data_IF_302585513308
#
_entry.id   IF_302585513308
#
_cell.length_a   1.000
_cell.length_b   1.000
_cell.length_c   1.000
_cell.angle_alpha   90.00
_cell.angle_beta   90.00
_cell.angle_gamma   90.00
#
_symmetry.space_group_name_H-M   'P 1'
#
loop_
_entity.id
_entity.type
_entity.pdbx_description
1 polymer ?
#
# COMPACT_ATOMS: atom_id res chain seq x y z
N UNK A 1 -17.60 21.87 39.93
CA UNK A 1 -17.83 22.04 38.08
C UNK A 1 -16.64 21.86 37.54
N UNK A 2 -16.55 21.04 36.75
CA UNK A 2 -15.17 20.87 35.75
C UNK A 2 -15.18 21.02 34.17
N UNK A 3 -14.55 21.53 33.48
CA UNK A 3 -14.36 21.63 32.07
C UNK A 3 -13.70 20.30 31.79
N UNK A 4 -14.58 20.20 30.37
CA UNK A 4 -13.42 18.68 29.62
C UNK A 4 -12.15 19.78 28.97
N UNK A 5 -11.10 19.12 29.15
CA UNK A 5 -10.25 18.97 28.73
C UNK A 5 -9.68 19.34 27.19
N UNK A 6 -10.37 18.23 26.54
CA UNK A 6 -10.16 18.34 24.99
C UNK A 6 -11.24 19.45 24.07
N UNK A 7 -12.44 19.99 24.99
CA UNK A 7 -12.99 21.33 24.49
C UNK A 7 -13.24 22.85 24.71
N UNK A 8 -13.06 22.22 26.43
CA UNK A 8 -12.95 23.58 27.27
C UNK A 8 -14.34 23.96 27.91
N UNK A 9 -15.66 23.15 27.15
CA UNK A 9 -17.50 23.23 27.83
C UNK A 9 -16.76 22.55 29.39
N UNK A 10 -18.11 23.23 29.72
CA UNK A 10 -18.28 22.81 30.97
C UNK A 10 -19.09 21.30 31.33
N UNK A 11 -18.87 20.46 31.91
CA UNK A 11 -19.21 19.16 32.17
C UNK A 11 -19.51 18.41 33.74
N UNK A 12 -20.51 17.67 34.24
CA UNK A 12 -20.44 17.37 35.60
C UNK A 12 -19.68 16.19 36.11
N UNK A 13 -19.46 16.03 37.25
CA UNK A 13 -18.12 15.68 37.51
C UNK A 13 -18.53 14.03 37.91
N UNK A 14 -19.67 13.92 37.90
CA UNK A 14 -20.44 12.21 37.29
C UNK A 14 -20.14 11.80 35.91
N UNK A 15 -20.07 12.82 34.79
CA UNK A 15 -20.37 11.85 33.39
C UNK A 15 -18.66 11.90 33.02
N UNK A 16 -18.68 10.38 32.74
CA UNK A 16 -17.69 9.50 31.96
C UNK A 16 -17.27 9.91 30.63
N UNK A 17 -18.18 11.12 30.11
CA UNK A 17 -17.33 11.17 28.96
C UNK A 17 -17.97 12.98 27.99
N UNK A 18 -17.75 13.54 27.62
CA UNK A 18 -18.07 15.13 27.08
C UNK A 18 -18.97 15.01 26.67
N UNK A 19 -20.18 15.29 27.13
CA UNK A 19 -21.40 15.23 26.09
C UNK A 19 -21.53 16.45 25.11
N UNK A 20 -20.51 17.18 24.79
CA UNK A 20 -20.15 18.38 23.63
C UNK A 20 -19.11 17.61 22.76
N UNK A 21 -18.14 17.11 23.18
CA UNK A 21 -17.02 16.07 22.15
C UNK A 21 -16.72 14.86 22.27
N UNK A 22 -17.24 13.98 22.87
CA UNK A 22 -17.14 12.93 23.02
C UNK A 22 -16.22 12.21 23.35
N UNK A 23 -15.07 12.96 23.83
CA UNK A 23 -14.04 12.41 24.21
C UNK A 23 -14.36 12.03 26.02
N UNK A 24 -13.63 10.30 26.54
CA UNK A 24 -13.97 10.03 27.79
C UNK A 24 -12.74 11.26 28.95
N UNK A 25 -13.76 11.40 29.85
CA UNK A 25 -12.97 12.44 30.88
C UNK A 25 -12.74 11.63 31.82
N UNK A 26 -11.05 11.36 32.36
CA UNK A 26 -10.33 10.61 32.82
C UNK A 26 -10.78 10.79 34.21
N UNK A 27 -11.70 9.85 34.98
CA UNK A 27 -11.46 10.23 36.32
C UNK A 27 -10.26 9.78 37.37
N UNK A 28 -10.00 10.74 37.77
CA UNK A 28 -8.66 10.92 38.96
C UNK A 28 -9.56 9.85 40.19
N UNK A 29 -9.48 8.45 40.14
CA UNK A 29 -9.44 7.82 41.23
C UNK A 29 -8.83 8.47 42.69
N UNK A 30 -9.18 8.88 43.84
CA UNK A 30 -8.19 9.16 44.61
C UNK A 30 -7.46 7.48 45.15
N UNK A 31 -6.21 7.91 45.00
CA UNK A 31 -5.56 6.75 45.37
C UNK A 31 -5.93 6.09 46.25
N UNK A 32 -5.77 4.39 46.82
CA UNK A 32 -5.69 3.89 48.04
C UNK A 32 -4.29 3.78 48.64
N UNK A 33 -4.33 4.28 49.97
CA UNK A 33 -2.90 4.71 50.44
C UNK A 33 -2.63 3.07 50.29
N UNK A 34 -0.84 2.84 49.56
CA UNK A 34 -0.39 1.62 50.27
C UNK A 34 0.46 1.83 51.75
N UNK A 35 0.29 0.99 52.56
CA UNK A 35 1.24 1.35 53.71
C UNK A 35 2.51 0.00 53.44
N UNK A 36 3.64 0.46 53.98
CA UNK A 36 5.09 0.08 53.39
C UNK A 36 5.70 -1.02 54.74
N UNK A 37 6.67 -1.38 54.69
CA UNK A 37 7.23 -2.55 54.63
C UNK A 37 7.67 -2.83 56.13
N UNK A 38 7.82 -4.15 56.03
CA UNK A 38 8.14 -4.76 56.92
C UNK A 38 10.22 -5.67 56.45
N UNK A 39 10.85 -5.19 56.94
CA UNK A 39 12.02 -6.31 56.44
C UNK A 39 12.64 -7.70 57.08
N UNK A 40 13.09 -8.45 56.59
CA UNK A 40 14.51 -9.11 57.28
C UNK A 40 14.51 -10.50 57.03
N UNK A 41 15.45 -11.17 56.28
CA UNK A 41 17.58 -10.62 56.83
C UNK A 41 17.92 -12.61 56.39
N UNK A 42 19.23 -12.36 55.34
CA UNK A 42 20.11 -12.73 55.51
C UNK A 42 20.00 -14.64 55.00
N UNK A 43 21.03 -15.48 54.59
CA UNK A 43 22.43 -15.70 54.57
C UNK A 43 22.64 -16.34 52.89
N UNK A 44 23.72 -16.15 52.24
CA UNK A 44 24.94 -16.29 52.78
C UNK A 44 25.99 -17.48 52.32
N UNK A 45 26.34 -18.68 51.11
CA UNK A 45 26.89 -19.24 51.25
C UNK A 45 27.67 -18.95 49.86
N UNK A 46 29.02 -19.85 49.74
CA UNK A 46 30.36 -19.03 48.87
C UNK A 46 30.22 -20.61 48.05
N UNK A 47 30.58 -20.19 46.34
CA UNK A 47 31.66 -21.11 46.17
C UNK A 47 31.92 -22.66 45.86
N UNK A 48 32.09 -23.31 44.87
CA UNK A 48 33.31 -24.23 44.44
C UNK A 48 32.78 -24.97 42.85
N UNK A 49 33.29 -24.52 41.78
CA UNK A 49 34.44 -24.88 41.49
C UNK A 49 34.53 -26.06 41.52
N UNK A 50 35.41 -27.04 40.04
CA UNK A 50 35.57 -28.03 39.45
C UNK A 50 34.94 -29.31 38.89
N UNK A 51 34.99 -29.86 38.15
CA UNK A 51 36.14 -30.57 36.92
C UNK A 51 36.03 -32.26 36.51
N UNK A 52 36.23 -32.47 35.24
CA UNK A 52 36.30 -33.61 34.63
C UNK A 52 34.89 -34.49 34.69
N UNK A 53 34.84 -35.18 33.83
CA UNK A 53 35.37 -36.25 32.60
C UNK A 53 34.68 -37.17 32.25
N UNK A 54 34.97 -37.19 30.82
CA UNK A 54 34.56 -38.25 30.35
C UNK A 54 33.36 -39.26 30.60
N UNK A 55 32.83 -40.35 29.07
CA UNK A 55 33.51 -40.44 28.64
C UNK A 55 32.35 -41.50 27.70
N UNK A 56 32.99 -42.04 26.26
CA UNK A 56 32.36 -43.19 25.93
C UNK A 56 31.31 -44.35 26.08
N UNK A 57 31.07 -45.56 25.33
CA UNK A 57 31.71 -45.39 23.68
C UNK A 57 30.41 -46.33 22.69
N UNK A 58 29.88 -46.19 21.56
CA UNK A 58 30.46 -46.97 20.66
C UNK A 58 29.12 -48.18 20.49
N UNK A 59 28.46 -48.50 19.62
CA UNK A 59 28.83 -48.99 18.24
C UNK A 59 27.60 -49.26 17.49
N UNK A 60 27.38 -49.12 15.89
CA UNK A 60 28.39 -49.77 14.86
C UNK A 60 27.36 -50.74 14.17
N UNK A 61 26.76 -50.48 13.08
CA UNK A 61 26.67 -51.65 11.66
C UNK A 61 26.31 -51.42 10.55
N UNK A 62 27.00 -51.67 9.65
CA UNK A 62 27.12 -51.12 8.34
C UNK A 62 25.75 -52.20 7.73
N UNK A 63 25.17 -51.50 6.60
CA UNK A 63 24.81 -52.56 4.79
C UNK A 63 25.47 -51.72 3.88
N UNK A 64 25.81 -52.89 2.67
CA UNK A 64 26.22 -52.73 1.35
C UNK A 64 25.22 -52.41 0.57
N UNK A 65 24.89 -51.11 -0.47
CA UNK A 65 24.26 -51.23 -1.66
C UNK A 65 24.99 -50.43 -2.68
N UNK A 66 25.21 -51.36 -3.54
CA UNK A 66 26.04 -50.30 -5.01
C UNK A 66 24.53 -50.43 -5.71
N UNK A 67 24.76 -49.29 -6.60
CA UNK A 67 24.44 -48.43 -7.47
C UNK A 67 25.26 -47.97 -8.48
N UNK A 68 24.78 -48.43 -9.44
CA UNK A 68 25.39 -48.46 -10.67
C UNK A 68 25.41 -47.01 -11.63
N UNK A 69 27.28 -46.74 -12.06
CA UNK A 69 26.98 -46.04 -12.62
C UNK A 69 26.30 -46.00 -14.26
N UNK A 70 25.86 -45.12 -14.67
CA UNK A 70 25.20 -44.96 -15.84
C UNK A 70 26.13 -43.61 -16.37
N UNK A 71 26.92 -44.45 -17.32
CA UNK A 71 27.35 -42.96 -18.46
C UNK A 71 26.41 -42.31 -19.28
N UNK A 72 26.13 -41.38 -18.79
CA UNK A 72 24.99 -40.77 -19.66
C UNK A 72 26.13 -39.66 -20.54
N UNK A 73 26.26 -39.87 -21.89
CA UNK A 73 26.62 -39.93 -22.57
C UNK A 73 25.88 -38.31 -23.18
N UNK A 74 26.45 -37.19 -23.05
CA UNK A 74 25.84 -35.82 -23.04
C UNK A 74 26.04 -35.43 -24.63
N UNK A 75 25.04 -35.56 -25.96
CA UNK A 75 24.80 -34.56 -26.21
C UNK A 75 25.36 -32.96 -26.38
N UNK A 76 26.32 -32.44 -26.89
CA UNK A 76 26.28 -30.84 -26.72
C UNK A 76 24.95 -30.21 -27.16
N UNK A 77 23.95 -29.98 -26.11
CA UNK A 77 22.98 -28.59 -26.49
C UNK A 77 23.30 -27.30 -27.46
N UNK A 78 22.77 -27.48 -28.40
CA UNK A 78 23.11 -26.10 -29.18
C UNK A 78 23.03 -25.11 -28.87
N UNK A 79 24.44 -24.09 -28.93
CA UNK A 79 24.36 -22.84 -28.25
C UNK A 79 23.54 -22.14 -28.38
N UNK A 80 22.54 -21.82 -27.58
CA UNK A 80 21.68 -20.67 -27.63
C UNK A 80 22.30 -19.50 -27.43
N UNK A 81 21.93 -18.97 -28.63
CA UNK A 81 22.93 -17.74 -28.92
C UNK A 81 21.76 -16.44 -28.26
N UNK A 82 22.85 -15.72 -27.15
CA UNK A 82 22.22 -15.03 -26.28
C UNK A 82 22.18 -13.75 -27.05
N UNK A 83 20.43 -13.53 -27.30
CA UNK A 83 20.40 -12.43 -27.77
C UNK A 83 21.04 -10.80 -26.65
N UNK A 84 21.86 -10.09 -27.66
CA UNK A 84 22.46 -9.26 -27.06
C UNK A 84 21.52 -8.39 -25.96
N UNK A 85 21.42 -8.30 -24.43
CA UNK A 85 20.36 -7.74 -23.91
C UNK A 85 20.45 -5.76 -24.66
N UNK A 86 19.71 -5.70 -25.19
CA UNK A 86 19.62 -4.55 -25.79
C UNK A 86 19.63 -3.10 -24.88
N UNK A 87 20.85 -2.96 -25.46
CA UNK A 87 21.89 -1.37 -24.56
C UNK A 87 20.85 -0.55 -24.86
N UNK A 88 19.82 -0.03 -23.97
CA UNK A 88 19.21 1.80 -23.81
C UNK A 88 19.65 2.22 -24.96
N UNK A 89 19.03 2.83 -25.59
CA UNK A 89 19.30 3.70 -26.20
C UNK A 89 19.25 5.09 -25.26
N UNK A 90 21.02 5.73 -25.29
CA UNK A 90 21.75 6.47 -24.64
C UNK A 90 21.58 7.87 -24.85
N UNK A 91 20.03 8.51 -25.00
CA UNK A 91 19.41 9.66 -24.97
C UNK A 91 18.04 9.72 -24.83
N UNK A 92 17.34 8.67 -24.16
CA UNK A 92 16.00 8.73 -23.60
C UNK A 92 16.03 9.37 -22.20
N UNK A 93 15.36 10.51 -22.23
CA UNK A 93 15.65 11.22 -20.44
C UNK A 93 14.53 9.85 -19.76
N UNK A 94 15.30 9.95 -18.40
CA UNK A 94 15.26 9.32 -17.01
C UNK A 94 14.26 9.11 -16.64
N UNK A 95 12.83 10.67 -17.07
CA UNK A 95 11.82 11.22 -16.76
C UNK A 95 10.83 10.12 -17.47
N UNK A 96 9.84 10.11 -16.65
CA UNK A 96 8.67 9.65 -16.78
C UNK A 96 7.77 10.41 -18.11
N UNK A 97 7.51 10.18 -19.13
CA UNK A 97 6.35 11.21 -19.39
C UNK A 97 5.56 12.12 -18.43
N UNK A 98 5.85 13.10 -18.49
CA UNK A 98 4.23 13.89 -17.93
C UNK A 98 3.12 13.68 -18.07
N UNK A 99 2.74 13.29 -19.43
CA UNK A 99 1.25 13.08 -19.63
C UNK A 99 0.79 11.99 -19.13
N UNK A 100 1.89 10.65 -19.14
CA UNK A 100 1.70 9.40 -18.43
C UNK A 100 1.35 9.22 -16.81
N UNK A 101 2.35 10.24 -15.99
CA UNK A 101 2.49 10.38 -14.51
C UNK A 101 1.37 11.32 -14.57
N UNK A 102 0.88 11.82 -15.11
CA UNK A 102 -0.23 12.82 -14.43
C UNK A 102 -2.05 11.94 -14.62
N UNK A 103 -2.00 10.97 -15.61
CA UNK A 103 -2.68 10.19 -15.71
C UNK A 103 -2.76 9.00 -14.11
N UNK A 104 -1.47 9.00 -14.38
CA UNK A 104 -1.58 7.64 -13.00
C UNK A 104 -1.50 8.34 -11.79
N UNK A 105 -1.10 9.27 -11.69
CA UNK A 105 -1.37 10.70 -10.13
C UNK A 105 -2.92 10.23 -10.25
N UNK A 106 -3.96 10.80 -11.43
CA UNK A 106 -4.90 11.07 -10.94
C UNK A 106 -5.69 9.88 -10.50
N UNK A 107 -5.33 8.93 -11.30
CA UNK A 107 -5.80 6.78 -10.67
C UNK A 107 -5.18 6.94 -9.19
N UNK A 108 -4.50 7.42 -8.77
CA UNK A 108 -3.76 7.76 -7.23
C UNK A 108 -4.94 8.28 -6.57
N UNK A 109 -4.64 9.35 -7.11
CA UNK A 109 -5.86 10.81 -6.58
C UNK A 109 -7.46 9.61 -6.29
N UNK A 110 -7.99 9.23 -7.25
CA UNK A 110 -9.38 8.28 -7.29
C UNK A 110 -9.56 7.31 -6.18
N UNK A 111 -8.96 6.65 -6.40
CA UNK A 111 -8.32 5.38 -5.57
C UNK A 111 -8.10 5.60 -3.76
N UNK A 112 -7.63 6.95 -3.73
CA UNK A 112 -7.37 8.07 -2.21
C UNK A 112 -8.80 8.35 -1.32
N UNK A 113 -9.45 8.87 -2.93
CA UNK A 113 -11.01 9.55 -2.71
C UNK A 113 -11.85 8.58 -2.78
N UNK A 114 -11.97 7.09 -3.58
CA UNK A 114 -12.81 6.14 -2.90
C UNK A 114 -12.49 5.97 -1.95
N UNK A 115 -11.41 5.67 -1.04
CA UNK A 115 -10.99 5.26 0.43
C UNK A 115 -12.05 6.25 1.76
N UNK A 116 -12.04 7.31 1.14
CA UNK A 116 -12.83 8.57 2.06
C UNK A 116 -13.97 8.70 1.62
N UNK A 117 -14.71 8.16 0.50
CA UNK A 117 -16.13 8.38 0.41
C UNK A 117 -16.37 6.85 1.03
N UNK A 118 -15.60 5.86 1.25
CA UNK A 118 -16.26 4.39 1.82
C UNK A 118 -16.53 4.84 3.14
N UNK A 119 -15.19 5.52 4.17
CA UNK A 119 -15.45 5.46 5.40
C UNK A 119 -16.28 6.70 6.04
N UNK A 120 -16.63 7.52 5.13
CA UNK A 120 -17.52 8.76 4.76
C UNK A 120 -18.85 8.28 5.13
N UNK A 121 -19.46 7.25 4.47
CA UNK A 121 -20.35 5.82 4.28
C UNK A 121 -20.64 5.17 5.22
N UNK A 122 -19.80 4.58 5.64
CA UNK A 122 -19.35 3.90 6.79
C UNK A 122 -19.76 4.06 8.22
N UNK A 123 -19.14 5.73 8.51
CA UNK A 123 -19.79 6.45 9.49
C UNK A 123 -20.83 7.21 9.46
N UNK A 124 -21.60 7.23 8.47
CA UNK A 124 -23.28 7.38 8.39
C UNK A 124 -24.30 6.34 8.56
N UNK A 125 -23.48 5.30 8.14
CA UNK A 125 -24.04 3.64 8.64
C UNK A 125 -23.69 3.88 10.02
N UNK A 126 -23.05 3.67 10.62
CA UNK A 126 -22.38 3.94 11.79
C UNK A 126 -23.99 4.81 12.71
N UNK A 127 -23.96 6.03 12.23
CA UNK A 127 -24.28 6.84 12.98
C UNK A 127 -26.06 6.69 12.96
N UNK A 128 -26.69 6.48 11.35
CA UNK A 128 -28.06 5.82 11.32
C UNK A 128 -28.30 4.50 12.37
N UNK A 129 -27.45 3.57 12.49
CA UNK A 129 -27.63 2.36 13.31
C UNK A 129 -27.92 2.75 15.09
N UNK A 130 -27.20 4.05 15.11
CA UNK A 130 -27.22 4.41 16.63
C UNK A 130 -28.54 4.90 16.56
N UNK A 131 -29.52 5.78 15.87
CA UNK A 131 -30.58 6.32 15.98
C UNK A 131 -31.70 5.22 15.90
N UNK A 132 -31.42 4.08 15.26
CA UNK A 132 -32.53 3.15 15.03
C UNK A 132 -32.68 2.08 16.26
N UNK A 133 -31.29 2.26 17.50
CA UNK A 133 -31.41 1.73 18.66
C UNK A 133 -32.72 1.91 19.43
N UNK A 134 -33.00 0.74 19.61
CA UNK A 134 -34.48 0.88 20.53
C UNK A 134 -34.32 1.98 22.19
N UNK A 135 -32.87 1.39 22.74
CA UNK A 135 -32.93 2.48 23.97
C UNK A 135 -32.71 4.07 23.49
N UNK A 136 -32.13 4.03 22.56
CA UNK A 136 -31.15 5.25 22.42
C UNK A 136 -32.54 6.35 21.81
N UNK A 137 -33.71 5.85 21.61
CA UNK A 137 -34.56 6.33 20.77
C UNK A 137 -35.51 6.78 22.02
N UNK A 138 -35.35 5.85 22.82
CA UNK A 138 -36.49 6.02 24.08
C UNK A 138 -35.49 6.53 25.01
N UNK A 139 -34.41 7.17 24.86
CA UNK A 139 -33.95 8.12 25.48
C UNK A 139 -33.59 9.48 25.03
N UNK A 140 -34.00 9.67 23.56
CA UNK A 140 -33.75 10.89 22.78
C UNK A 140 -34.69 10.62 22.23
N UNK A 141 -35.79 10.39 22.24
CA UNK A 141 -37.17 10.68 21.50
C UNK A 141 -37.79 11.83 21.92
N UNK A 142 -37.62 12.26 23.00
CA UNK A 142 -38.10 13.86 23.02
C UNK A 142 -37.49 15.08 23.28
N UNK A 143 -36.20 15.21 22.86
CA UNK A 143 -34.80 15.64 22.97
C UNK A 143 -34.62 16.21 21.65
N UNK A 144 -35.40 17.45 21.66
CA UNK A 144 -35.21 18.60 19.81
C UNK A 144 -33.94 19.09 19.89
N UNK A 145 -33.24 18.98 20.31
CA UNK A 145 -32.19 20.06 20.69
C UNK A 145 -30.93 18.95 19.92
N UNK A 146 -31.21 17.87 20.51
CA UNK A 146 -30.06 16.37 19.92
C UNK A 146 -30.72 16.20 18.54
N UNK A 147 -31.80 16.26 18.08
CA UNK A 147 -32.37 15.55 17.06
C UNK A 147 -31.89 16.86 15.99
N UNK A 148 -32.16 18.08 16.27
CA UNK A 148 -31.46 19.28 15.39
C UNK A 148 -30.02 19.18 15.19
N UNK A 149 -29.00 18.46 16.40
CA UNK A 149 -27.85 18.85 16.45
C UNK A 149 -27.55 17.72 15.30
N UNK A 150 -28.04 16.48 15.43
CA UNK A 150 -27.79 15.15 14.32
C UNK A 150 -28.00 15.53 12.85
N UNK A 151 -29.63 15.66 12.53
CA UNK A 151 -29.95 16.41 11.26
C UNK A 151 -28.50 17.39 10.40
N UNK A 152 -28.16 18.12 11.43
CA UNK A 152 -26.97 18.58 11.22
C UNK A 152 -25.83 18.73 10.34
N UNK A 153 -25.19 17.58 11.43
CA UNK A 153 -24.09 16.27 11.55
C UNK A 153 -24.37 15.73 9.99
N UNK A 154 -25.73 14.91 9.92
CA UNK A 154 -26.11 14.42 8.76
C UNK A 154 -26.21 15.11 7.50
N UNK A 155 -26.47 16.17 7.68
CA UNK A 155 -26.23 17.22 6.36
C UNK A 155 -24.61 17.51 6.09
N UNK A 156 -23.93 17.72 7.32
CA UNK A 156 -22.50 17.92 7.19
C UNK A 156 -21.97 16.99 6.41
N UNK A 157 -22.40 15.51 6.89
CA UNK A 157 -21.68 14.39 6.51
C UNK A 157 -21.89 14.23 4.89
N UNK A 158 -23.63 14.61 4.47
CA UNK A 158 -23.93 14.45 3.04
C UNK A 158 -23.13 15.63 1.98
N UNK A 159 -23.28 16.38 2.54
CA UNK A 159 -22.37 17.91 1.68
C UNK A 159 -20.99 17.38 1.68
N UNK A 160 -20.38 16.83 2.67
CA UNK A 160 -18.86 16.26 2.01
C UNK A 160 -18.77 14.88 1.57
N UNK A 161 -19.45 13.89 1.70
CA UNK A 161 -19.90 13.37 0.62
C UNK A 161 -20.23 13.42 -1.16
N UNK A 162 -21.00 14.56 -1.06
CA UNK A 162 -20.76 15.10 -2.56
C UNK A 162 -19.46 16.07 -2.92
N UNK A 163 -18.80 16.80 -2.36
CA UNK A 163 -17.85 17.83 -2.57
C UNK A 163 -16.77 15.87 -2.90
N UNK A 164 -16.70 15.24 -2.44
CA UNK A 164 -15.85 14.35 -2.51
C UNK A 164 -16.24 13.44 -3.71
N UNK A 165 -17.44 13.20 -4.04
CA UNK A 165 -17.79 12.59 -5.41
C UNK A 165 -17.24 13.80 -6.65
N UNK A 166 -17.87 14.85 -6.65
CA UNK A 166 -17.41 16.43 -7.70
C UNK A 166 -15.89 15.78 -7.60
N UNK A 167 -15.18 15.93 -6.22
CA UNK A 167 -13.47 15.39 -6.59
C UNK A 167 -13.22 14.65 -7.30
N UNK A 168 -13.63 13.88 -7.13
CA UNK A 168 -13.41 12.42 -7.85
C UNK A 168 -13.72 12.61 -9.13
N UNK A 169 -14.88 12.67 -9.83
CA UNK A 169 -15.18 13.28 -11.33
C UNK A 169 -14.06 14.10 -11.87
N UNK A 170 -13.44 15.27 -10.76
CA UNK A 170 -12.80 15.88 -11.91
C UNK A 170 -11.32 15.04 -11.89
N UNK A 171 -10.86 13.96 -11.00
CA UNK A 171 -9.45 12.67 -10.97
C UNK A 171 -10.14 12.22 -12.15
N UNK A 172 -11.00 11.66 -12.41
CA UNK A 172 -11.32 10.76 -13.31
C UNK A 172 -11.03 11.32 -14.76
N UNK A 173 -11.83 12.92 -14.92
CA UNK A 173 -11.52 13.51 -15.91
C UNK A 173 -9.76 13.88 -16.42
N UNK A 174 -9.04 13.79 -15.44
CA UNK A 174 -7.57 14.23 -15.35
C UNK A 174 -6.79 12.83 -15.87
N UNK A 175 -7.43 11.40 -15.18
CA UNK A 175 -6.90 10.20 -15.52
C UNK A 175 -6.86 9.59 -16.85
N UNK A 176 -8.12 9.93 -17.38
CA UNK A 176 -8.74 9.55 -18.64
C UNK A 176 -9.47 8.71 -18.89
N UNK A 177 -10.15 7.82 -19.61
CA UNK A 177 -11.05 6.41 -19.44
C UNK A 177 -9.81 5.33 -20.12
N UNK A 178 -8.93 5.63 -20.94
CA UNK A 178 -7.69 4.39 -21.71
C UNK A 178 -6.18 5.62 -21.02
N UNK A 179 -5.76 4.65 -20.58
CA UNK A 179 -4.03 5.02 -20.07
C UNK A 179 -3.33 5.17 -21.59
N UNK A 180 -2.39 5.87 -21.48
CA UNK A 180 -1.53 5.68 -22.85
C UNK A 180 -0.95 4.44 -22.98
N UNK A 181 -0.35 3.67 -21.69
CA UNK A 181 -0.27 2.49 -21.55
C UNK A 181 -1.15 1.30 -21.98
N UNK A 182 -2.62 1.29 -21.81
CA UNK A 182 -3.36 0.59 -22.38
C UNK A 182 -3.67 0.86 -23.91
N UNK A 183 -3.70 2.02 -24.38
CA UNK A 183 -3.58 2.45 -25.17
C UNK A 183 -2.55 1.78 -26.53
N UNK A 184 -1.44 1.62 -26.19
CA UNK A 184 -0.44 1.18 -26.56
C UNK A 184 -0.62 -0.89 -27.07
N UNK A 185 -0.84 -0.98 -25.89
CA UNK A 185 -1.34 -2.75 -25.77
C UNK A 185 -2.29 -2.65 -26.92
N UNK A 186 -3.39 -2.25 -26.53
CA UNK A 186 -4.36 -2.78 -27.72
C UNK A 186 -4.15 -2.34 -28.87
N UNK A 187 -2.78 -1.28 -29.63
CA UNK A 187 -2.59 -0.88 -30.85
C UNK A 187 -1.56 -2.24 -31.07
N UNK A 188 -0.70 -2.67 -30.47
CA UNK A 188 0.19 -3.90 -30.39
C UNK A 188 -0.48 -4.93 -30.74
N UNK A 189 -1.84 -4.93 -30.33
CA UNK A 189 -2.75 -6.44 -30.15
C UNK A 189 -3.06 -6.24 -31.30
N UNK A 190 -3.95 -4.99 -32.56
CA UNK A 190 -4.51 -4.61 -33.12
C UNK A 190 -3.38 -5.29 -34.96
N UNK A 191 -2.04 -4.61 -34.60
CA UNK A 191 -1.27 -5.03 -35.77
C UNK A 191 -0.77 -6.19 -35.17
N UNK A 192 -0.52 -6.71 -34.46
CA UNK A 192 -0.06 -8.71 -34.51
C UNK A 192 -1.57 -8.55 -35.24
N UNK A 193 -2.82 -8.53 -34.92
CA UNK A 193 -3.88 -9.25 -35.98
C UNK A 193 -3.95 -9.09 -37.34
N UNK A 194 -3.73 -7.43 -37.44
CA UNK A 194 -3.63 -6.88 -39.03
C UNK A 194 -2.16 -7.84 -39.94
N UNK A 195 -1.13 -8.04 -39.13
CA UNK A 195 -0.19 -8.79 -39.49
C UNK A 195 -0.88 -10.46 -39.81
N UNK A 196 -1.17 -10.88 -38.59
CA UNK A 196 -1.92 -12.62 -39.45
C UNK A 196 -2.62 -12.59 -40.47
N UNK A 197 -4.08 -11.84 -40.24
CA UNK A 197 -4.82 -11.30 -41.35
C UNK A 197 -4.14 -11.71 -42.74
N UNK A 198 -3.31 -10.18 -42.48
CA UNK A 198 -2.41 -9.70 -44.10
C UNK A 198 -1.49 -11.52 -44.36
N UNK A 199 -0.77 -12.23 -43.64
CA UNK A 199 -0.25 -13.31 -43.57
C UNK A 199 -1.15 -14.30 -44.63
N UNK A 200 -2.61 -14.59 -43.73
CA UNK A 200 -3.45 -15.67 -44.66
C UNK A 200 -4.28 -15.31 -45.68
N UNK A 201 -4.07 -13.71 -45.79
CA UNK A 201 -4.33 -13.49 -47.06
C UNK A 201 -3.60 -13.42 -48.12
N UNK A 202 -2.40 -13.89 -47.70
CA UNK A 202 -1.33 -13.70 -48.83
C UNK A 202 -1.49 -14.86 -49.33
N UNK A 203 -1.56 -16.19 -48.08
CA UNK A 203 -1.27 -17.57 -48.22
C UNK A 203 -2.38 -18.07 -49.66
N UNK A 204 -3.69 -17.57 -49.27
CA UNK A 204 -4.64 -17.40 -49.97
C UNK A 204 -4.59 -17.01 -51.51
N UNK A 205 -3.60 -16.11 -51.58
CA UNK A 205 -3.46 -15.51 -53.03
C UNK A 205 -4.35 -14.66 -52.90
N UNK A 206 -4.73 -13.94 -52.05
CA UNK A 206 -5.94 -12.67 -52.39
C UNK A 206 -5.27 -11.35 -52.32
N UNK A 207 -3.93 -11.12 -52.31
CA UNK A 207 -2.54 -10.18 -51.67
C UNK A 207 -1.67 -10.32 -53.29
N UNK A 208 -1.56 -9.45 -53.71
CA UNK A 208 -0.04 -9.85 -54.38
C UNK A 208 1.06 -9.80 -53.99
N UNK A 209 1.91 -10.46 -53.99
CA UNK A 209 3.21 -10.25 -52.97
C UNK A 209 3.76 -9.24 -52.87
N UNK A 210 4.00 -7.85 -54.03
CA UNK A 210 4.55 -6.61 -54.08
C UNK A 210 3.83 -5.46 -52.66
N UNK A 211 2.24 -5.74 -52.72
CA UNK A 211 1.57 -5.31 -51.67
C UNK A 211 1.49 -5.72 -50.23
N UNK A 212 2.19 -7.20 -50.31
CA UNK A 212 2.15 -8.12 -49.11
C UNK A 212 3.21 -7.71 -48.29
N UNK A 213 4.49 -7.71 -49.21
CA UNK A 213 5.89 -7.29 -48.30
C UNK A 213 5.53 -5.75 -48.19
N UNK A 214 5.48 -4.84 -48.90
CA UNK A 214 4.77 -3.47 -48.66
C UNK A 214 4.18 -3.03 -46.98
N UNK A 215 3.04 -3.75 -47.29
CA UNK A 215 2.27 -3.57 -45.91
C UNK A 215 2.80 -4.26 -44.44
N UNK A 216 3.59 -5.51 -44.73
CA UNK A 216 3.95 -6.35 -43.62
C UNK A 216 4.91 -5.83 -43.10
N UNK A 217 5.91 -5.12 -43.72
CA UNK A 217 7.18 -4.08 -43.81
C UNK A 217 6.76 -2.69 -42.77
N UNK A 218 5.56 -1.87 -43.29
CA UNK A 218 4.60 -1.60 -42.76
C UNK A 218 4.61 -1.73 -41.05
N UNK A 219 3.69 -2.35 -40.86
CA UNK A 219 3.08 -3.08 -39.87
C UNK A 219 3.98 -3.25 -39.03
N UNK A 220 4.58 -4.11 -39.38
CA UNK A 220 6.12 -4.31 -38.46
C UNK A 220 6.34 -3.32 -37.40
N UNK A 221 7.07 -2.26 -38.72
CA UNK A 221 7.16 -1.20 -38.33
C UNK A 221 7.05 -0.51 -36.71
N UNK A 222 5.50 -0.53 -37.40
CA UNK A 222 4.92 -0.26 -36.31
C UNK A 222 4.55 -0.28 -35.17
N UNK A 223 4.86 -2.05 -35.45
CA UNK A 223 4.65 -2.87 -34.16
C UNK A 223 5.59 -3.13 -33.02
N UNK A 224 7.04 -2.52 -33.60
CA UNK A 224 8.17 -2.71 -32.93
C UNK A 224 8.32 -0.90 -32.25
N UNK A 225 7.70 -0.17 -32.86
CA UNK A 225 7.89 1.06 -32.54
C UNK A 225 6.90 0.94 -31.15
N UNK A 226 6.01 0.62 -31.61
CA UNK A 226 4.74 0.78 -30.22
C UNK A 226 4.86 0.07 -29.18
N UNK A 227 5.25 -1.12 -29.95
CA UNK A 227 6.25 -2.08 -28.51
C UNK A 227 7.43 -1.41 -27.99
N UNK A 228 8.43 -0.89 -28.36
CA UNK A 228 9.59 0.30 -27.90
C UNK A 228 9.26 1.41 -26.76
N UNK A 229 7.75 1.66 -27.07
CA UNK A 229 7.71 2.78 -26.78
C UNK A 229 6.56 2.27 -25.54
N UNK A 230 6.03 1.30 -24.99
CA UNK A 230 5.74 0.76 -23.93
C UNK A 230 6.61 0.37 -22.64
N UNK A 231 7.79 -0.40 -23.70
CA UNK A 231 8.67 -1.08 -22.94
C UNK A 231 9.78 0.13 -22.18
N UNK A 232 9.69 1.34 -22.63
CA UNK A 232 10.08 2.36 -22.16
C UNK A 232 9.55 3.02 -21.26
N UNK A 233 8.27 3.05 -21.78
CA UNK A 233 6.82 3.74 -20.55
C UNK A 233 7.09 2.53 -19.18
N UNK A 234 7.26 1.24 -19.65
CA UNK A 234 7.33 0.14 -17.84
C UNK A 234 8.66 0.30 -17.40
N UNK A 235 10.00 0.74 -17.95
CA UNK A 235 10.99 0.85 -17.27
C UNK A 235 10.56 2.43 -16.58
N UNK A 236 10.23 3.40 -17.11
CA UNK A 236 10.20 4.40 -16.24
C UNK A 236 9.09 4.45 -15.11
N UNK A 237 8.04 3.42 -15.14
CA UNK A 237 7.05 3.00 -14.55
C UNK A 237 7.86 2.49 -13.41
N UNK A 238 8.53 1.42 -13.44
CA UNK A 238 9.94 0.52 -12.94
C UNK A 238 10.75 1.53 -12.06
N UNK A 239 11.36 2.45 -12.57
CA UNK A 239 12.22 3.27 -12.29
C UNK A 239 11.58 4.48 -10.75
N UNK A 240 10.22 5.26 -11.20
CA UNK A 240 9.24 5.38 -10.17
C UNK A 240 8.74 4.80 -9.01
N UNK A 241 8.66 3.44 -9.67
CA UNK A 241 8.07 2.24 -8.09
C UNK A 241 9.12 2.47 -7.80
N UNK A 242 10.32 2.16 -7.99
CA UNK A 242 11.80 2.20 -6.85
C UNK A 242 11.88 3.66 -6.37
N UNK A 243 11.50 4.77 -6.68
CA UNK A 243 12.08 6.01 -6.45
C UNK A 243 10.87 5.67 -5.22
N UNK A 244 9.81 5.65 -5.25
CA UNK A 244 8.75 5.96 -3.91
C UNK A 244 8.77 4.25 -3.14
N UNK A 245 9.44 3.82 -3.31
CA UNK A 245 10.11 2.89 -2.19
C UNK A 245 11.33 3.26 -1.48
N UNK A 246 12.02 3.46 -1.95
CA UNK A 246 12.88 4.33 -1.07
C UNK A 246 12.40 5.27 -0.48
N UNK A 247 11.74 6.12 -1.14
CA UNK A 247 11.27 7.49 0.16
C UNK A 247 10.04 6.38 1.54
N UNK A 248 9.26 4.88 0.97
CA UNK A 248 8.61 4.38 1.93
C UNK A 248 10.00 3.95 2.97
N UNK A 249 11.25 3.60 2.56
CA UNK A 249 12.11 2.94 3.62
C UNK A 249 12.90 4.04 4.55
N UNK A 250 13.11 5.35 3.99
CA UNK A 250 12.89 6.73 4.73
C UNK A 250 12.52 6.97 5.59
N UNK A 251 10.88 6.82 5.13
CA UNK A 251 10.30 7.37 6.56
C UNK A 251 10.07 5.69 7.41
N UNK A 252 10.15 4.78 7.26
CA UNK A 252 10.45 3.37 7.87
C UNK A 252 12.00 3.80 9.07
N UNK A 253 12.69 4.50 8.53
CA UNK A 253 14.09 4.67 9.47
C UNK A 253 13.48 5.92 10.23
N UNK A 254 12.82 6.74 9.33
CA UNK A 254 12.27 7.73 10.28
C UNK A 254 11.67 7.40 11.93
N UNK A 255 10.86 6.45 11.84
CA UNK A 255 10.20 5.96 12.67
C UNK A 255 11.03 5.40 14.25
N UNK A 256 12.28 4.59 13.58
CA UNK A 256 13.11 4.34 13.93
C UNK A 256 14.15 5.55 14.84
N UNK A 257 14.15 6.14 14.57
CA UNK A 257 14.98 7.60 14.53
C UNK A 257 14.22 8.16 15.67
N UNK A 258 12.65 8.25 15.80
CA UNK A 258 11.98 8.66 16.48
C UNK A 258 12.34 7.82 18.23
N UNK A 259 11.82 6.83 17.85
CA UNK A 259 12.56 5.90 19.32
C UNK A 259 13.59 6.31 19.79
N UNK A 260 14.21 6.25 19.09
CA UNK A 260 15.50 6.44 19.46
C UNK A 260 15.74 7.69 20.42
N UNK A 261 15.19 8.90 19.40
CA UNK A 261 15.48 10.15 20.04
C UNK A 261 13.93 10.08 21.37
N UNK A 262 13.16 9.36 21.59
CA UNK A 262 12.16 9.51 22.62
C UNK A 262 12.97 8.66 23.47
N UNK A 263 14.27 7.56 23.23
CA UNK A 263 15.22 6.88 24.31
C UNK A 263 16.32 7.86 25.13
N UNK A 264 16.73 8.60 24.27
CA UNK A 264 17.67 10.05 24.46
C UNK A 264 16.85 11.24 25.03
N UNK A 265 15.65 10.98 25.63
CA UNK A 265 14.47 11.88 25.96
C UNK A 265 15.00 13.02 25.27
N UNK A 266 15.10 13.39 23.73
CA UNK A 266 14.92 14.72 23.40
C UNK A 266 13.95 14.45 23.16
N UNK A 267 12.77 13.91 23.12
CA UNK A 267 11.35 14.07 22.73
C UNK A 267 10.39 13.58 23.77
N UNK A 268 9.74 14.14 23.68
CA UNK A 268 8.54 13.52 25.03
C UNK A 268 7.96 12.41 24.81
N UNK A 269 7.37 11.46 25.16
CA UNK A 269 6.33 10.21 24.73
C UNK A 269 5.50 10.77 23.47
N UNK A 270 4.52 11.95 24.21
CA UNK A 270 3.31 12.24 23.40
C UNK A 270 3.66 12.42 21.91
N UNK A 271 5.13 13.74 21.95
CA UNK A 271 5.57 13.78 21.27
C UNK A 271 5.67 12.94 19.77
N UNK A 272 6.83 11.48 20.56
CA UNK A 272 6.74 10.52 20.04
C UNK A 272 5.41 10.08 19.36
N UNK A 273 4.86 9.56 20.36
CA UNK A 273 3.53 9.20 19.68
C UNK A 273 2.70 9.72 18.44
N UNK A 274 2.55 11.07 18.61
CA UNK A 274 1.80 12.22 17.10
C UNK A 274 2.50 11.99 16.32
N UNK A 275 4.06 12.17 16.05
CA UNK A 275 4.65 12.04 15.26
C UNK A 275 5.03 10.58 14.50
N UNK A 276 4.64 10.04 15.18
CA UNK A 276 4.70 8.21 14.40
C UNK A 276 3.54 8.04 13.81
N UNK A 277 2.40 8.42 14.49
CA UNK A 277 1.34 8.32 13.78
C UNK A 277 1.09 9.19 12.53
N UNK A 278 1.32 10.15 12.47
CA UNK A 278 1.49 11.19 11.69
C UNK A 278 2.13 10.34 9.99
N UNK A 279 3.23 9.41 10.65
CA UNK A 279 4.47 8.77 9.50
C UNK A 279 4.05 7.66 8.88
N UNK A 280 3.20 7.04 9.84
CA UNK A 280 3.06 5.36 9.58
C UNK A 280 1.74 5.89 8.52
N UNK A 281 0.51 7.38 8.92
CA UNK A 281 -0.48 7.38 7.83
C UNK A 281 0.45 7.53 6.46
N UNK A 282 1.67 8.21 6.23
CA UNK A 282 1.88 8.83 5.14
C UNK A 282 2.77 7.39 4.64
N UNK A 283 3.56 6.54 5.31
CA UNK A 283 3.88 5.17 5.01
C UNK A 283 2.38 4.42 4.44
N UNK A 284 1.73 4.70 4.80
CA UNK A 284 0.18 3.59 4.58
C UNK A 284 -0.41 3.98 2.92
N UNK A 285 -0.45 5.49 3.30
CA UNK A 285 -0.15 6.00 1.52
C UNK A 285 0.27 5.88 0.38
N UNK A 286 1.78 5.82 0.60
CA UNK A 286 2.60 5.47 -0.55
C UNK A 286 3.01 3.91 -0.50
N UNK A 287 2.23 3.33 0.25
CA UNK A 287 2.53 1.79 -0.31
C UNK A 287 1.17 1.58 -0.87
N UNK A 288 0.16 2.23 -0.56
CA UNK A 288 -0.63 1.88 -1.64
C UNK A 288 -0.17 2.40 -2.88
N UNK A 289 0.20 3.93 -2.92
CA UNK A 289 0.71 4.80 -4.03
C UNK A 289 1.30 3.38 -5.21
N UNK A 290 2.65 2.64 -4.05
CA UNK A 290 3.32 1.49 -4.87
C UNK A 290 2.48 0.54 -5.53
N UNK A 291 1.27 0.01 -4.86
CA UNK A 291 0.95 -0.67 -5.51
C UNK A 291 -0.28 -0.70 -6.74
N UNK A 292 -0.50 0.26 -6.79
CA UNK A 292 -1.07 1.12 -8.15
C UNK A 292 -0.17 1.41 -9.10
N UNK A 293 0.78 2.33 -8.72
CA UNK A 293 1.85 2.15 -9.79
C UNK A 293 2.06 1.10 -10.40
N UNK A 294 2.88 0.16 -9.73
CA UNK A 294 3.21 -1.48 -9.97
C UNK A 294 2.04 -2.07 -10.85
N UNK A 295 0.71 -1.71 -10.34
CA UNK A 295 -0.29 -2.62 -11.12
C UNK A 295 -0.48 -2.27 -12.60
N UNK A 296 0.19 -1.22 -12.94
CA UNK A 296 0.34 -0.86 -14.57
C UNK A 296 1.45 -1.40 -14.97
N UNK A 297 2.41 -1.80 -14.54
CA UNK A 297 3.64 -2.82 -15.24
C UNK A 297 3.08 -4.23 -15.17
N UNK A 298 2.61 -4.27 -14.02
CA UNK A 298 2.54 -6.04 -14.18
C UNK A 298 0.60 -6.06 -14.70
N UNK A 299 0.30 -5.79 -15.54
CA UNK A 299 -0.99 -5.77 -15.79
C UNK A 299 -0.78 -5.57 -17.65
N UNK A 300 -0.40 -4.69 -17.84
CA UNK A 300 0.39 -4.72 -19.40
C UNK A 300 1.00 -6.19 -20.10
#
# INVERSE_FOLDING_TARGET
MANCPYCGKSVKESDRFCLYCGEPLVKQQPEPKAPEPANDVVDGIRMSRDKSAGSTVADGTASKGSIEKTEVETEPLPEQVREPMATLPAGSSSELDPAIKAQIEGRIEIYHLDKKIKKLKERLAESLKLMDDPEFKKKYDNDDEFHKANEVRFMALKQMGDVLKAEKQAAEKKAGKETTLELNNMKIKRLKGQIEDLNNNFKLRKVDKKTYDTLHSEYMIQLTETMKQRDIHNIQLGMWSSALRAELEDLKIQINLLKARKNSREITKEQMIAEKEATEKKIQTLAANIKIVESFIFKS
#
